data_IF_768876888211
#
_entry.id   IF_768876888211
#
_cell.length_a   1.000
_cell.length_b   1.000
_cell.length_c   1.000
_cell.angle_alpha   90.00
_cell.angle_beta   90.00
_cell.angle_gamma   90.00
#
_symmetry.space_group_name_H-M   'P 1'
#
loop_
_entity.id
_entity.type
_entity.pdbx_description
1 polymer ?
#
# COMPACT_ATOMS: atom_id res chain seq x y z
N UNK A 1 27.16 -9.39 4.84
CA UNK A 1 27.10 -9.75 3.09
C UNK A 1 24.84 -9.30 2.68
N UNK A 2 25.23 -8.15 1.96
CA UNK A 2 23.33 -8.22 1.73
C UNK A 2 23.39 -9.35 0.69
N UNK A 3 22.23 -10.45 0.80
CA UNK A 3 21.61 -11.34 0.47
C UNK A 3 21.69 -11.66 -0.98
N UNK A 4 22.26 -10.44 -1.77
CA UNK A 4 22.16 -10.47 -3.02
C UNK A 4 21.17 -10.53 -3.69
N UNK A 5 19.96 -10.61 -3.25
CA UNK A 5 18.42 -9.99 -3.55
C UNK A 5 18.24 -9.14 -4.21
N UNK A 6 17.83 -9.17 -4.90
CA UNK A 6 17.57 -7.60 -5.98
C UNK A 6 17.04 -6.69 -5.25
N UNK A 7 16.35 -6.80 -3.55
CA UNK A 7 15.69 -6.08 -3.14
C UNK A 7 16.07 -4.85 -2.65
N UNK A 8 14.81 -3.80 -2.37
CA UNK A 8 15.52 -2.65 -1.66
C UNK A 8 15.87 -2.95 -0.62
N UNK A 9 16.99 -1.66 -0.16
CA UNK A 9 17.78 -2.17 1.41
C UNK A 9 17.36 -2.10 2.01
N UNK A 10 17.87 -2.54 3.39
CA UNK A 10 17.41 -2.82 4.43
C UNK A 10 16.09 -3.93 5.01
N UNK A 11 14.84 -3.83 5.60
CA UNK A 11 14.18 -4.54 6.58
C UNK A 11 12.93 -4.08 5.34
N UNK A 12 12.74 -3.28 4.46
CA UNK A 12 11.31 -3.30 3.46
C UNK A 12 10.61 -4.18 3.94
N UNK A 13 11.02 -5.60 3.21
CA UNK A 13 9.92 -6.72 2.95
C UNK A 13 8.95 -6.74 4.80
N UNK A 14 9.77 -6.78 5.62
CA UNK A 14 9.03 -6.69 7.30
C UNK A 14 8.58 -5.80 7.70
N UNK A 15 8.98 -4.50 7.05
CA UNK A 15 7.92 -3.11 6.60
C UNK A 15 6.08 -3.36 6.46
N UNK A 16 6.76 -3.56 5.23
CA UNK A 16 5.56 -4.56 4.34
C UNK A 16 4.72 -5.30 5.02
N UNK A 17 5.15 -6.32 5.62
CA UNK A 17 4.48 -7.77 6.36
C UNK A 17 4.00 -6.56 7.41
N UNK A 18 4.52 -5.29 8.32
CA UNK A 18 3.86 -5.01 9.46
C UNK A 18 2.59 -3.83 9.03
N UNK A 19 2.94 -3.33 8.03
CA UNK A 19 1.84 -2.62 7.19
C UNK A 19 0.76 -3.40 6.58
N UNK A 20 1.20 -4.22 5.89
CA UNK A 20 -0.04 -5.31 5.47
C UNK A 20 -0.79 -5.61 7.03
N UNK A 21 -0.49 -6.07 8.22
CA UNK A 21 -1.67 -6.68 9.42
C UNK A 21 -2.07 -5.52 9.82
N UNK A 22 -1.38 -4.28 9.53
CA UNK A 22 -2.35 -2.82 9.74
C UNK A 22 -3.44 -2.64 9.35
N UNK A 23 -3.59 -2.79 7.86
CA UNK A 23 -4.28 -2.89 7.04
C UNK A 23 -5.46 -3.59 7.27
N UNK A 24 -5.08 -4.73 7.83
CA UNK A 24 -5.76 -5.76 8.10
C UNK A 24 -6.80 -5.76 9.56
N UNK A 25 -5.96 -5.13 10.38
CA UNK A 25 -6.87 -4.78 11.84
C UNK A 25 -7.72 -3.58 11.35
N UNK A 26 -7.38 -2.17 10.22
CA UNK A 26 -8.17 -1.32 10.19
C UNK A 26 -9.28 -1.88 9.84
N UNK A 27 -9.44 -2.63 8.18
CA UNK A 27 -10.40 -3.32 7.88
C UNK A 27 -11.32 -4.22 9.21
N UNK A 28 -10.58 -5.15 9.56
CA UNK A 28 -11.51 -4.99 11.23
C UNK A 28 -12.06 -4.75 11.59
N UNK A 29 -11.30 -3.51 11.89
CA UNK A 29 -11.96 -2.62 13.07
C UNK A 29 -13.42 -1.70 12.52
N UNK A 30 -12.96 -1.75 11.17
CA UNK A 30 -14.45 -1.13 10.88
C UNK A 30 -15.23 -1.77 10.11
N UNK A 31 -15.25 -3.04 10.05
CA UNK A 31 -16.40 -3.86 9.88
C UNK A 31 -17.33 -3.88 10.86
N UNK A 32 -16.34 -4.35 12.37
CA UNK A 32 -17.22 -4.19 13.62
C UNK A 32 -17.44 -3.02 14.17
N UNK A 33 -17.49 -1.84 13.32
CA UNK A 33 -17.60 -0.28 13.17
C UNK A 33 -16.77 0.44 14.83
N UNK A 34 -16.16 -0.34 15.24
CA UNK A 34 -14.59 0.07 15.97
C UNK A 34 -13.61 1.02 15.52
N UNK A 35 -13.64 1.11 14.28
CA UNK A 35 -12.55 1.89 14.31
C UNK A 35 -12.90 3.62 13.74
N UNK A 36 -12.76 4.10 14.63
CA UNK A 36 -13.09 6.00 14.97
C UNK A 36 -11.75 6.25 14.16
N UNK A 37 -12.11 7.19 13.10
CA UNK A 37 -11.54 8.26 12.20
C UNK A 37 -12.10 9.12 12.45
N UNK A 38 -11.29 10.39 12.69
CA UNK A 38 -12.38 11.97 12.49
C UNK A 38 -12.28 11.93 10.60
N UNK A 39 -12.93 12.57 10.37
CA UNK A 39 -13.16 13.18 8.81
C UNK A 39 -12.41 13.84 8.32
N UNK A 40 -11.69 14.49 9.08
CA UNK A 40 -10.30 15.44 8.67
C UNK A 40 -8.72 14.18 8.56
N UNK A 41 -8.89 13.31 9.53
CA UNK A 41 -7.67 12.46 9.51
C UNK A 41 -7.73 11.36 8.17
N UNK A 42 -9.35 10.69 8.25
CA UNK A 42 -9.62 9.83 7.16
C UNK A 42 -9.33 10.40 6.17
N UNK A 43 -9.73 11.95 5.65
CA UNK A 43 -9.47 12.41 3.97
C UNK A 43 -7.79 12.64 3.91
N UNK A 44 -7.44 13.08 5.11
CA UNK A 44 -5.61 13.50 5.17
C UNK A 44 -5.31 12.12 4.73
N UNK A 45 -5.44 11.14 5.48
CA UNK A 45 -4.83 9.67 5.28
C UNK A 45 -4.98 9.20 3.20
N UNK A 46 -6.64 9.13 2.89
CA UNK A 46 -6.85 9.22 2.14
C UNK A 46 -6.00 9.36 1.15
N UNK A 47 -5.49 11.51 1.23
CA UNK A 47 -5.17 12.24 -0.20
C UNK A 47 -3.72 11.43 0.37
N UNK A 48 -3.04 10.99 0.88
CA UNK A 48 -1.60 10.42 1.08
C UNK A 48 -1.29 9.26 0.53
N UNK A 49 -2.20 8.08 0.07
CA UNK A 49 -2.70 7.48 0.07
C UNK A 49 -2.81 7.32 -1.70
N UNK A 50 -3.35 8.13 -2.16
CA UNK A 50 -4.17 8.56 -3.59
C UNK A 50 -2.70 9.41 -3.93
N UNK A 51 -1.86 9.92 -3.57
CA UNK A 51 -0.79 10.68 -3.77
C UNK A 51 0.26 9.61 -4.24
N UNK A 52 0.48 8.62 -3.55
CA UNK A 52 1.39 7.45 -3.40
C UNK A 52 1.18 6.92 -4.77
N UNK A 53 -0.34 6.67 -4.54
CA UNK A 53 -0.89 5.56 -5.62
C UNK A 53 -0.81 5.84 -6.96
N UNK A 54 -1.03 7.46 -7.04
CA UNK A 54 -0.66 8.23 -8.53
C UNK A 54 0.86 8.48 -8.65
N UNK A 55 1.96 8.45 -7.73
CA UNK A 55 2.76 8.32 -8.07
C UNK A 55 3.95 7.40 -9.06
N UNK A 56 3.51 6.29 -8.13
CA UNK A 56 3.89 5.01 -8.44
C UNK A 56 3.60 4.10 -9.49
N UNK A 57 1.77 4.46 -10.15
CA UNK A 57 1.60 4.58 -11.51
C UNK A 57 2.31 5.39 -12.38
N UNK A 58 2.76 6.64 -12.20
CA UNK A 58 3.25 7.31 -12.97
C UNK A 58 4.71 6.62 -13.09
N UNK A 59 5.17 6.30 -12.12
CA UNK A 59 6.67 5.62 -12.27
C UNK A 59 7.16 4.48 -12.45
N UNK A 60 5.99 3.51 -12.95
CA UNK A 60 5.97 2.39 -13.27
C UNK A 60 6.84 1.94 -14.46
N UNK A 61 6.18 2.89 -15.93
CA UNK A 61 6.98 2.88 -17.01
C UNK A 61 8.35 2.87 -16.95
N UNK A 62 8.83 3.76 -16.06
CA UNK A 62 10.03 3.41 -15.64
C UNK A 62 10.70 3.09 -15.04
N UNK A 63 10.55 2.23 -14.06
CA UNK A 63 10.36 1.02 -13.49
C UNK A 63 10.49 -0.16 -14.58
N UNK A 64 9.71 -0.42 -15.69
CA UNK A 64 9.72 -1.18 -16.78
C UNK A 64 11.19 -1.23 -17.81
N UNK A 65 11.35 0.18 -17.58
CA UNK A 65 12.67 0.58 -18.65
C UNK A 65 13.74 0.13 -17.94
N UNK A 66 13.80 0.20 -16.36
CA UNK A 66 15.39 -0.24 -15.72
C UNK A 66 15.16 -1.70 -15.72
N UNK A 67 13.92 -2.88 -15.52
CA UNK A 67 14.56 -4.00 -16.16
C UNK A 67 14.41 -4.29 -17.52
N UNK A 68 15.02 -3.55 -18.17
CA UNK A 68 15.73 -3.87 -19.47
C UNK A 68 16.82 -3.85 -19.25
N UNK A 69 17.46 -4.76 -19.60
CA UNK A 69 18.91 -5.31 -20.05
C UNK A 69 19.95 -4.34 -20.48
N UNK A 70 20.49 -3.56 -19.93
CA UNK A 70 21.74 -2.57 -19.94
C UNK A 70 22.69 -3.35 -21.11
N UNK A 71 23.26 -2.14 -22.10
CA UNK A 71 23.82 -2.72 -23.17
C UNK A 71 25.24 -1.95 -22.72
N UNK A 72 25.75 -2.71 -21.91
CA UNK A 72 27.23 -3.15 -21.06
C UNK A 72 28.44 -3.40 -21.99
N UNK A 73 28.32 -3.83 -23.12
CA UNK A 73 29.00 -4.69 -23.88
C UNK A 73 28.74 -6.22 -23.41
N UNK A 74 29.74 -6.70 -24.24
CA UNK A 74 29.70 -8.44 -24.39
C UNK A 74 30.90 -9.58 -23.44
N UNK A 75 31.59 -8.48 -22.57
CA UNK A 75 32.10 -9.11 -21.81
C UNK A 75 31.59 -9.89 -20.45
N UNK A 76 32.27 -11.05 -19.74
CA UNK A 76 31.21 -11.97 -19.21
C UNK A 76 30.72 -11.33 -17.84
N UNK A 77 31.66 -10.14 -17.58
CA UNK A 77 31.60 -8.78 -16.60
C UNK A 77 30.20 -8.11 -16.81
N UNK A 78 30.17 -7.64 -17.96
CA UNK A 78 29.21 -6.58 -18.45
C UNK A 78 27.85 -7.82 -18.28
N UNK A 79 27.77 -8.98 -18.87
CA UNK A 79 26.76 -9.54 -19.08
C UNK A 79 26.11 -10.06 -17.19
N UNK A 80 27.15 -10.35 -16.51
CA UNK A 80 26.75 -10.29 -14.62
C UNK A 80 26.10 -9.01 -14.39
N UNK A 81 26.83 -7.79 -14.76
CA UNK A 81 25.81 -6.50 -13.85
C UNK A 81 24.63 -6.30 -14.68
N UNK A 82 24.33 -6.59 -16.24
CA UNK A 82 23.03 -6.44 -16.83
C UNK A 82 22.19 -7.29 -16.29
N UNK A 83 22.66 -8.57 -15.96
CA UNK A 83 21.17 -9.60 -15.34
C UNK A 83 21.16 -8.87 -13.86
N UNK A 84 22.22 -8.32 -12.86
CA UNK A 84 21.94 -8.07 -11.24
C UNK A 84 20.94 -6.54 -11.28
N UNK A 85 21.21 -5.87 -12.45
CA UNK A 85 20.78 -4.69 -12.70
C UNK A 85 18.79 -5.22 -12.97
N UNK A 86 18.55 -6.57 -13.74
CA UNK A 86 17.08 -6.55 -13.86
C UNK A 86 16.76 -7.11 -13.14
N UNK A 87 17.55 -7.95 -12.45
CA UNK A 87 16.96 -8.64 -11.15
C UNK A 87 16.70 -7.54 -9.98
N UNK A 88 17.21 -6.66 -10.02
CA UNK A 88 16.64 -5.73 -8.88
C UNK A 88 15.65 -4.73 -9.29
N UNK A 89 15.48 -4.89 -10.94
CA UNK A 89 14.44 -3.77 -11.05
C UNK A 89 13.28 -4.65 -10.75
N UNK A 90 12.77 -5.93 -11.41
CA UNK A 90 11.86 -6.55 -11.79
C UNK A 90 12.03 -8.13 -11.87
N UNK A 91 12.92 -8.76 -11.37
CA UNK A 91 13.16 -9.81 -11.22
C UNK A 91 12.93 -10.98 -10.20
N UNK A 92 12.85 -10.53 -9.03
CA UNK A 92 12.12 -11.39 -8.01
C UNK A 92 11.06 -11.06 -6.91
N UNK A 93 10.53 -11.19 -6.12
CA UNK A 93 9.81 -11.15 -5.14
C UNK A 93 10.59 -10.22 -4.05
N UNK A 94 11.48 -9.63 -4.54
CA UNK A 94 12.50 -8.83 -3.27
C UNK A 94 12.58 -8.15 -4.34
N UNK A 95 12.44 -7.74 -5.55
CA UNK A 95 12.69 -7.06 -6.65
C UNK A 95 11.55 -5.52 -6.33
N UNK A 96 12.41 -4.28 -6.25
CA UNK A 96 12.45 -3.05 -5.87
C UNK A 96 10.83 -2.31 -6.84
N UNK A 97 10.71 -2.84 -7.69
CA UNK A 97 9.07 -3.02 -8.28
C UNK A 97 8.12 -4.15 -7.72
N UNK A 98 8.17 -4.88 -7.44
CA UNK A 98 7.51 -6.12 -6.84
C UNK A 98 7.14 -5.32 -5.51
N UNK A 99 8.44 -5.12 -5.28
CA UNK A 99 8.06 -4.54 -3.33
C UNK A 99 6.74 -3.03 -3.13
N UNK A 100 7.03 -2.35 -4.64
CA UNK A 100 6.57 -1.03 -4.73
C UNK A 100 5.27 -1.28 -5.06
N UNK A 101 4.78 -1.96 -5.82
CA UNK A 101 3.34 -2.97 -6.47
C UNK A 101 2.84 -3.70 -4.70
N UNK A 102 3.25 -4.37 -3.99
CA UNK A 102 2.87 -4.94 -2.67
C UNK A 102 2.44 -3.79 -2.12
N UNK A 103 3.36 -2.40 -1.53
CA UNK A 103 3.05 -1.15 -0.86
C UNK A 103 1.66 -0.73 -1.88
N UNK A 104 1.53 -0.55 -2.92
CA UNK A 104 0.37 0.20 -3.59
C UNK A 104 -0.56 -0.78 -2.90
N UNK A 105 -1.09 -2.33 -2.99
CA UNK A 105 -2.06 -3.32 -2.87
C UNK A 105 -2.30 -2.90 -1.28
N UNK A 106 -1.46 -2.58 -0.55
CA UNK A 106 -1.30 -2.76 0.99
C UNK A 106 -2.79 -1.21 1.55
N UNK A 107 -1.85 -0.27 0.98
CA UNK A 107 -2.49 0.75 0.85
C UNK A 107 -4.26 1.11 0.43
N UNK A 108 -3.86 0.96 -0.68
CA UNK A 108 -5.44 0.43 -1.19
C UNK A 108 -6.28 -0.29 -0.45
N UNK A 109 -5.62 -1.25 0.74
CA UNK A 109 -6.80 -2.11 1.51
C UNK A 109 -7.04 -1.35 2.46
N UNK A 110 -6.08 -0.16 2.69
CA UNK A 110 -6.12 0.73 4.35
C UNK A 110 -7.74 1.68 3.57
N UNK A 111 -7.35 2.20 2.37
CA UNK A 111 -8.10 3.69 1.59
C UNK A 111 -9.26 2.51 1.88
N UNK A 112 -9.66 1.31 1.14
CA UNK A 112 -10.95 0.54 1.64
C UNK A 112 -11.56 0.52 3.06
N UNK A 113 -10.68 0.69 4.23
CA UNK A 113 -10.83 0.17 5.34
C UNK A 113 -11.57 2.14 5.85
N UNK A 114 -11.14 3.02 5.70
CA UNK A 114 -10.88 4.43 5.98
C UNK A 114 -12.62 4.44 5.42
N UNK A 115 -13.13 4.26 4.04
CA UNK A 115 -13.87 4.20 3.32
C UNK A 115 -15.55 3.44 4.19
N UNK A 116 -14.91 2.25 4.33
CA UNK A 116 -15.54 1.29 5.41
C UNK A 116 -16.22 1.82 6.69
N UNK A 117 -15.38 2.64 7.68
CA UNK A 117 -15.42 2.97 8.87
C UNK A 117 -15.99 4.24 8.67
N UNK A 118 -15.98 5.37 7.94
CA UNK A 118 -17.11 6.79 7.73
C UNK A 118 -18.63 5.89 7.24
N UNK A 119 -18.16 4.91 6.64
CA UNK A 119 -19.86 4.56 6.29
C UNK A 119 -20.49 4.11 7.51
N UNK A 120 -19.81 3.17 7.92
CA UNK A 120 -20.46 2.42 9.16
C UNK A 120 -20.81 3.47 10.13
N UNK A 121 -19.82 4.34 10.89
CA UNK A 121 -20.09 5.45 11.54
C UNK A 121 -21.13 6.81 10.86
N UNK A 122 -21.26 7.00 9.99
CA UNK A 122 -22.43 7.38 9.58
C UNK A 122 -23.78 7.01 9.93
N UNK A 123 -23.69 5.48 9.35
CA UNK A 123 -24.80 4.83 9.55
C UNK A 123 -25.89 4.71 11.35
N UNK A 124 -24.49 4.23 11.92
CA UNK A 124 -24.46 4.00 13.81
C UNK A 124 -25.48 5.43 14.19
N UNK A 125 -24.44 6.63 13.59
CA UNK A 125 -25.02 7.89 13.91
C UNK A 125 -26.66 8.47 13.90
N UNK A 126 -27.04 8.00 12.30
CA UNK A 126 -28.39 8.20 11.92
C UNK A 126 -29.44 7.38 12.45
N UNK A 127 -28.92 6.03 13.21
CA UNK A 127 -29.58 4.82 13.78
C UNK A 127 -30.01 5.54 15.34
N UNK A 128 -29.17 6.12 16.05
CA UNK A 128 -29.12 6.34 16.96
C UNK A 128 -29.57 7.76 17.32
N UNK A 129 -29.68 8.57 16.56
CA UNK A 129 -30.64 9.66 16.12
C UNK A 129 -32.00 9.20 16.13
N UNK A 130 -32.16 8.18 15.16
CA UNK A 130 -33.80 7.78 15.14
C UNK A 130 -33.88 7.04 16.22
N UNK A 131 -33.39 6.44 17.08
CA UNK A 131 -33.64 5.59 18.06
C UNK A 131 -34.23 7.23 19.53
N UNK A 132 -33.16 7.77 19.83
CA UNK A 132 -33.56 9.15 20.71
C UNK A 132 -34.57 9.72 20.60
N UNK A 133 -34.76 10.14 18.80
CA UNK A 133 -36.01 10.32 18.58
C UNK A 133 -37.78 9.77 18.90
N UNK A 134 -37.46 8.23 18.77
CA UNK A 134 -38.18 7.99 19.22
C UNK A 134 -38.63 7.81 20.65
N UNK A 135 -37.84 7.43 21.43
CA UNK A 135 -37.72 7.66 22.92
C UNK A 135 -38.28 8.78 23.28
N UNK A 136 -37.92 9.96 22.82
CA UNK A 136 -38.21 11.48 22.95
C UNK A 136 -40.35 11.82 22.69
N UNK A 137 -41.06 10.75 22.21
CA UNK A 137 -42.16 10.92 22.08
C UNK A 137 -43.14 10.27 22.33
N UNK A 138 -42.89 9.06 23.92
CA UNK A 138 -43.31 8.75 24.61
C UNK A 138 -43.56 9.11 25.94
#
# INVERSE_FOLDING_TARGET
>A
MTDGTGGPPGNFSDILGDFSAQADRMMTAAKEGRFAVSEEAGEALRTAINDYVTDWSSNQRRFSRLAERPKLGTSPFAHQVGQHAVRVAEGDDLSAKTQLDALRDILNRAEEAITLAKTKYRQRDADNAEQLKSLQKD
#
